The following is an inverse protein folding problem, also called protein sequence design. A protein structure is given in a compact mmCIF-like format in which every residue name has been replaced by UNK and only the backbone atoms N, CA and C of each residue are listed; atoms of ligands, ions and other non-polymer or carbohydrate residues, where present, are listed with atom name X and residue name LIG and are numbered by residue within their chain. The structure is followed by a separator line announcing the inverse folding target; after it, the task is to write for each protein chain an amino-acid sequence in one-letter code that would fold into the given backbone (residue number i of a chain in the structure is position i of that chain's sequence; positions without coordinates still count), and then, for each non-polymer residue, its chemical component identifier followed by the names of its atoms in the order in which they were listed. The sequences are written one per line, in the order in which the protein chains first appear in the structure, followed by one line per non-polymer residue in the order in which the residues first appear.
data_IF_096839916764
#
_entry.id   IF_096839916764
#
_cell.length_a   1.000
_cell.length_b   1.000
_cell.length_c   1.000
_cell.angle_alpha   90.00
_cell.angle_beta   90.00
_cell.angle_gamma   90.00
#
_symmetry.space_group_name_H-M   'P 1'
#
loop_
_entity.id
_entity.type
_entity.pdbx_description
1 polymer ?
#
# COMPACT_ATOMS: atom_id res chain seq x y z
N UNK A 1 -15.33 21.55 9.00
CA UNK A 1 -14.63 22.85 9.13
C UNK A 1 -13.54 22.40 7.67
N UNK A 2 -13.55 23.19 6.67
CA UNK A 2 -12.64 23.04 5.55
C UNK A 2 -10.83 23.63 6.35
N UNK A 3 -10.25 22.65 5.90
CA UNK A 3 -8.64 23.06 6.10
C UNK A 3 -8.12 23.29 4.81
N UNK A 4 -8.04 25.15 4.22
CA UNK A 4 -7.82 25.38 3.08
C UNK A 4 -6.29 24.81 2.60
N UNK A 5 -5.96 24.21 1.98
CA UNK A 5 -4.47 24.37 1.27
C UNK A 5 -3.83 25.46 0.53
N UNK A 6 -3.12 26.13 0.99
CA UNK A 6 -2.33 27.35 0.32
C UNK A 6 -0.56 26.66 0.16
N UNK A 7 -0.74 26.52 -1.33
CA UNK A 7 1.10 26.18 -1.94
C UNK A 7 2.03 26.97 -1.49
N UNK A 8 3.06 26.42 -1.75
CA UNK A 8 4.30 26.99 -2.58
C UNK A 8 5.09 27.33 -1.75
N UNK A 9 6.38 26.78 -1.51
CA UNK A 9 7.69 26.78 -1.36
C UNK A 9 8.66 25.97 -0.53
N UNK A 10 9.68 25.48 -0.44
CA UNK A 10 10.48 24.82 0.44
C UNK A 10 9.99 23.40 1.46
N UNK A 11 9.83 22.67 0.96
CA UNK A 11 9.66 20.67 1.36
C UNK A 11 9.25 21.14 2.79
N UNK A 12 7.84 21.06 3.37
CA UNK A 12 7.41 21.36 4.80
C UNK A 12 6.59 20.15 4.65
N UNK A 13 6.86 19.37 6.14
CA UNK A 13 5.55 18.31 6.19
C UNK A 13 4.36 18.77 5.86
N UNK A 14 3.64 18.77 5.19
CA UNK A 14 1.76 19.23 5.07
C UNK A 14 1.20 18.94 6.31
N UNK A 15 1.56 17.71 7.27
CA UNK A 15 1.18 17.32 8.30
C UNK A 15 2.55 17.12 9.27
N UNK A 16 1.78 17.80 10.76
CA UNK A 16 2.45 17.42 11.98
C UNK A 16 1.91 16.37 12.37
N UNK A 17 2.87 15.88 13.65
CA UNK A 17 2.37 15.09 14.69
C UNK A 17 1.90 15.50 15.54
N UNK A 18 1.38 16.54 15.62
CA UNK A 18 0.03 17.18 16.42
C UNK A 18 -1.32 16.62 15.71
N UNK A 19 -1.18 16.60 13.94
CA UNK A 19 -2.26 16.57 12.72
C UNK A 19 -2.32 15.02 13.16
N UNK A 20 -1.26 13.96 13.33
CA UNK A 20 -1.02 12.48 13.39
C UNK A 20 -1.98 12.04 14.70
N UNK A 21 -1.82 12.55 15.75
CA UNK A 21 -2.14 12.44 16.54
C UNK A 21 -3.57 12.69 16.61
N UNK A 22 -4.30 13.75 16.40
CA UNK A 22 -5.71 13.95 15.97
C UNK A 22 -6.46 12.90 15.24
N UNK A 23 -5.57 13.01 14.04
CA UNK A 23 -6.51 11.79 13.41
C UNK A 23 -6.44 10.93 13.95
N UNK A 24 -5.23 9.90 14.43
CA UNK A 24 -5.25 8.87 14.84
C UNK A 24 -6.48 8.51 16.15
N UNK A 25 -6.96 9.55 17.20
CA UNK A 25 -7.64 9.62 18.13
C UNK A 25 -9.26 9.62 17.70
N UNK A 26 -8.95 10.34 16.56
CA UNK A 26 -10.54 10.58 15.81
C UNK A 26 -11.15 8.94 14.89
N UNK A 27 -10.04 8.31 14.28
CA UNK A 27 -10.15 7.03 14.30
C UNK A 27 -10.23 6.02 15.07
N UNK A 28 -9.55 5.86 16.33
CA UNK A 28 -10.24 4.87 17.00
C UNK A 28 -10.98 5.61 18.23
N UNK A 29 -11.64 6.15 18.23
CA UNK A 29 -12.90 6.99 18.88
C UNK A 29 -13.88 6.63 18.44
N UNK A 30 -14.28 5.95 16.79
CA UNK A 30 -15.37 6.29 15.81
C UNK A 30 -15.54 4.56 16.30
N UNK A 31 -16.93 4.29 16.03
CA UNK A 31 -17.57 2.88 16.20
C UNK A 31 -18.13 2.58 14.97
N UNK A 32 -17.48 2.92 14.25
CA UNK A 32 -16.93 2.14 13.13
C UNK A 32 -15.96 2.06 12.73
N UNK A 33 -15.43 1.22 11.23
CA UNK A 33 -14.52 1.08 10.77
C UNK A 33 -14.01 2.45 10.01
N UNK A 34 -12.60 2.76 10.24
CA UNK A 34 -12.67 4.22 8.81
C UNK A 34 -12.65 3.85 7.49
N UNK A 35 -13.14 4.79 7.09
CA UNK A 35 -13.70 4.57 5.28
C UNK A 35 -12.18 4.51 4.67
N UNK A 36 -12.42 4.01 3.64
CA UNK A 36 -10.79 3.94 2.62
C UNK A 36 -10.81 5.45 1.73
N UNK A 37 -9.97 6.10 1.88
CA UNK A 37 -10.38 7.24 0.88
C UNK A 37 -9.31 6.91 -0.31
N UNK A 38 -10.43 7.84 -1.45
CA UNK A 38 -10.15 7.01 -2.60
C UNK A 38 -8.82 8.50 -3.61
N UNK A 39 -8.75 7.92 -4.45
CA UNK A 39 -7.68 8.72 -5.26
C UNK A 39 -7.97 10.38 -5.59
N UNK A 40 -7.31 11.49 -5.30
CA UNK A 40 -7.90 12.56 -5.43
C UNK A 40 -8.06 13.41 -3.97
N UNK A 41 -8.33 12.50 -3.03
CA UNK A 41 -7.96 12.64 -2.00
C UNK A 41 -6.55 13.30 -1.44
N UNK A 42 -6.14 14.40 -0.85
CA UNK A 42 -4.68 14.84 -0.98
C UNK A 42 -3.71 14.00 0.15
N UNK A 43 -4.11 13.26 1.26
CA UNK A 43 -3.48 12.52 2.04
C UNK A 43 -2.01 11.66 1.17
N UNK A 44 -3.00 11.13 0.08
CA UNK A 44 -2.78 10.22 -0.60
C UNK A 44 -1.80 10.72 -1.71
N UNK A 45 -1.03 11.62 -1.70
CA UNK A 45 -0.01 12.45 -2.57
C UNK A 45 0.78 13.23 -1.95
N UNK A 46 0.85 13.17 -0.31
CA UNK A 46 1.18 13.27 0.10
C UNK A 46 2.68 12.65 1.26
N UNK A 47 3.47 13.18 1.19
CA UNK A 47 4.32 12.16 2.34
C UNK A 47 4.16 11.94 3.28
N UNK A 48 3.70 11.25 4.16
CA UNK A 48 3.19 10.38 5.30
C UNK A 48 4.63 10.82 6.59
N UNK A 49 4.08 11.48 7.59
CA UNK A 49 5.35 11.85 8.94
C UNK A 49 5.92 10.35 9.58
N UNK A 50 7.02 10.27 9.20
CA UNK A 50 7.67 9.34 9.62
C UNK A 50 6.82 8.99 11.30
N UNK A 51 7.20 7.94 12.24
CA UNK A 51 6.80 7.61 13.41
C UNK A 51 8.28 7.63 14.09
N UNK A 52 8.06 8.35 14.88
CA UNK A 52 9.08 9.14 16.28
C UNK A 52 8.64 8.62 17.63
N UNK A 53 7.57 7.97 18.00
CA UNK A 53 7.03 7.71 18.99
C UNK A 53 5.81 8.72 19.59
N UNK A 54 5.37 9.18 18.14
CA UNK A 54 4.54 10.55 18.51
C UNK A 54 3.20 10.02 18.95
N UNK A 55 2.96 8.02 18.88
CA UNK A 55 1.98 7.55 19.89
C UNK A 55 2.23 6.71 21.13
N UNK A 56 1.80 6.91 21.86
CA UNK A 56 1.12 5.83 22.24
C UNK A 56 1.60 4.36 22.61
N UNK A 57 2.28 3.42 22.89
CA UNK A 57 2.23 2.19 22.37
C UNK A 57 0.73 1.48 22.41
N UNK A 58 0.16 1.46 23.38
CA UNK A 58 -1.95 1.03 23.26
C UNK A 58 -2.02 1.62 22.38
N UNK A 59 -2.37 2.92 21.74
CA UNK A 59 -2.66 3.38 20.83
C UNK A 59 -1.92 3.26 19.18
N UNK A 60 -0.88 2.94 19.32
CA UNK A 60 -0.35 2.21 18.28
C UNK A 60 -1.10 0.83 17.36
N UNK A 61 -0.93 -0.02 18.19
CA UNK A 61 -1.67 -1.36 18.68
C UNK A 61 -2.58 -1.65 18.35
N UNK A 62 -3.63 -0.41 18.65
CA UNK A 62 -5.12 -0.37 18.58
C UNK A 62 -5.48 0.17 16.97
N UNK A 63 -4.28 0.77 16.53
CA UNK A 63 -4.77 1.82 14.78
C UNK A 63 -4.11 0.14 14.25
N UNK A 64 -3.09 -0.03 14.68
CA UNK A 64 -2.48 -1.59 13.78
C UNK A 64 -3.33 -2.71 13.58
N UNK A 65 -4.57 -2.52 14.66
CA UNK A 65 -5.78 -4.02 14.56
C UNK A 65 -6.79 -3.13 13.70
N UNK A 66 -7.17 -1.87 13.90
CA UNK A 66 -8.20 -1.61 13.07
C UNK A 66 -7.61 -0.95 11.54
N UNK A 67 -6.81 -0.90 10.99
CA UNK A 67 -6.33 -1.38 10.14
C UNK A 67 -5.89 -2.65 9.26
N UNK A 68 -5.47 -3.83 10.17
CA UNK A 68 -6.11 -4.82 9.70
C UNK A 68 -7.28 -5.29 9.56
N UNK A 69 -7.99 -4.87 10.61
CA UNK A 69 -9.66 -5.37 10.10
C UNK A 69 -9.99 -4.38 8.73
N UNK A 70 -9.92 -2.97 8.46
CA UNK A 70 -10.44 -2.66 7.19
C UNK A 70 -9.74 -3.25 6.12
N UNK A 71 -8.65 -3.31 6.53
CA UNK A 71 -8.25 -4.39 5.29
C UNK A 71 -8.73 -5.38 5.14
N UNK A 72 -9.44 -6.21 5.83
CA UNK A 72 -9.76 -7.56 5.64
C UNK A 72 -11.75 -7.47 5.01
N UNK A 73 -12.44 -6.04 5.83
CA UNK A 73 -13.40 -5.62 5.23
C UNK A 73 -13.18 -5.36 3.62
N UNK A 74 -12.07 -4.69 3.53
CA UNK A 74 -12.15 -4.38 1.82
C UNK A 74 -11.22 -5.46 0.98
N UNK A 75 -11.30 -6.61 1.26
CA UNK A 75 -10.56 -7.54 1.08
C UNK A 75 -9.16 -7.32 0.61
N UNK A 76 -8.47 -6.61 0.99
CA UNK A 76 -7.32 -6.11 1.05
C UNK A 76 -6.11 -7.22 1.18
N UNK A 77 -4.75 -7.01 0.74
CA UNK A 77 -3.46 -7.53 1.56
C UNK A 77 -2.45 -7.05 1.73
N UNK A 78 -3.02 -5.63 1.82
CA UNK A 78 -1.90 -4.18 2.47
C UNK A 78 -2.66 -3.50 2.50
N UNK A 79 -2.66 -2.48 3.64
CA UNK A 79 -3.13 -1.29 3.56
C UNK A 79 -2.34 -0.37 4.66
N UNK A 80 -1.69 0.98 3.68
CA UNK A 80 -1.33 2.12 4.56
C UNK A 80 -2.05 2.74 4.95
N UNK A 81 -1.41 3.61 6.00
CA UNK A 81 -2.29 4.39 7.23
C UNK A 81 -2.91 5.73 5.98
N UNK A 82 -2.04 6.50 5.09
CA UNK A 82 -2.88 7.32 4.59
C UNK A 82 -4.11 7.39 3.89
N UNK A 83 -4.50 5.85 3.19
CA UNK A 83 -4.92 5.07 3.40
C UNK A 83 -6.76 5.19 3.98
N UNK A 84 -6.20 5.40 5.16
CA UNK A 84 -7.78 5.31 6.45
C UNK A 84 -7.22 7.02 6.76
N UNK A 85 -6.65 8.16 5.99
CA UNK A 85 -6.35 9.52 6.34
C UNK A 85 -5.70 9.92 7.09
N UNK A 86 -4.74 8.76 7.80
CA UNK A 86 -3.82 9.43 8.77
C UNK A 86 -2.51 9.26 8.20
N UNK A 87 -1.80 10.25 7.87
CA UNK A 87 -0.46 10.78 7.09
C UNK A 87 0.77 10.48 8.53
N UNK A 88 0.71 9.19 8.19
CA UNK A 88 1.64 8.12 9.45
C UNK A 88 2.42 7.59 8.20
N UNK A 89 3.92 7.03 8.64
CA UNK A 89 4.79 5.87 7.67
C UNK A 89 4.39 5.04 8.66
N UNK A 90 2.93 4.10 8.40
CA UNK A 90 2.83 2.81 8.93
C UNK A 90 1.76 2.19 8.26
N UNK A 91 2.40 0.91 7.34
CA UNK A 91 1.35 -0.35 6.63
C UNK A 91 1.18 -1.27 7.75
N UNK A 92 -0.06 -1.71 7.27
CA UNK A 92 -0.21 -3.97 7.52
C UNK A 92 -0.04 -4.23 6.37
N UNK A 93 0.06 -5.69 6.77
CA UNK A 93 0.12 -6.53 5.27
C UNK A 93 -0.51 -7.61 6.14
N UNK A 94 -0.71 -8.87 5.02
CA UNK A 94 -1.59 -9.71 5.24
C UNK A 94 -1.98 -10.63 4.01
N UNK A 95 -1.01 -11.64 3.91
CA UNK A 95 -2.24 -12.47 2.29
C UNK A 95 -1.92 -13.76 2.45
N UNK A 96 -3.17 -14.31 2.88
CA UNK A 96 -3.93 -15.49 3.05
C UNK A 96 -4.75 -16.05 2.25
N UNK A 97 -4.87 -15.08 0.51
CA UNK A 97 -6.00 -15.75 -0.14
C UNK A 97 -5.78 -16.87 -1.00
N UNK A 98 -6.49 -17.88 -1.27
CA UNK A 98 -6.41 -19.09 -1.99
C UNK A 98 -6.66 -18.77 -3.30
N UNK A 99 -5.83 -18.53 -4.10
CA UNK A 99 -5.73 -18.86 -5.76
C UNK A 99 -5.01 -20.02 -6.14
N UNK A 100 -5.46 -19.51 -7.54
CA UNK A 100 -5.35 -21.25 -8.90
C UNK A 100 -3.75 -21.55 -8.33
N UNK A 101 -3.08 -22.39 -8.08
CA UNK A 101 -1.38 -22.82 -8.26
C UNK A 101 -1.43 -22.04 -9.52
N UNK A 102 -1.47 -22.16 -10.81
CA UNK A 102 -1.07 -21.70 -12.10
C UNK A 102 -0.82 -20.26 -11.56
N UNK A 103 -1.67 -19.67 -10.97
CA UNK A 103 -1.42 -18.08 -10.58
C UNK A 103 -0.15 -17.95 -9.30
N UNK A 104 -0.48 -18.78 -8.35
CA UNK A 104 0.60 -18.39 -7.44
C UNK A 104 2.01 -18.73 -8.14
N UNK A 105 2.22 -19.90 -8.58
CA UNK A 105 3.17 -19.99 -9.55
C UNK A 105 3.60 -19.03 -10.43
N UNK A 106 2.77 -18.40 -11.07
CA UNK A 106 3.29 -17.55 -11.99
C UNK A 106 3.87 -16.13 -11.41
N UNK A 107 3.17 -16.09 -10.33
CA UNK A 107 3.24 -14.29 -9.42
C UNK A 107 4.51 -14.80 -7.97
N UNK A 108 4.90 -15.72 -8.18
CA UNK A 108 5.74 -16.53 -6.88
C UNK A 108 4.87 -15.96 -5.50
N UNK A 109 3.25 -16.34 -5.72
CA UNK A 109 2.84 -15.85 -4.51
C UNK A 109 2.72 -16.97 -3.51
N UNK A 110 2.73 -16.64 -2.34
CA UNK A 110 3.05 -17.59 -1.31
C UNK A 110 2.22 -16.66 0.15
N UNK A 111 1.60 -17.19 1.17
CA UNK A 111 1.30 -16.72 2.33
C UNK A 111 1.95 -16.16 2.81
N UNK A 112 1.57 -15.28 3.28
CA UNK A 112 2.07 -13.64 3.69
C UNK A 112 1.39 -13.88 5.23
N UNK A 113 2.08 -14.30 6.48
CA UNK A 113 1.50 -13.96 7.57
C UNK A 113 1.47 -12.65 8.09
N UNK A 114 0.63 -12.37 9.00
CA UNK A 114 0.71 -10.50 9.16
C UNK A 114 1.67 -9.73 9.98
N UNK A 115 2.07 -8.74 9.25
CA UNK A 115 2.79 -7.78 10.19
C UNK A 115 2.55 -6.61 9.94
N UNK A 116 3.23 -5.35 10.68
CA UNK A 116 3.12 -4.05 10.89
C UNK A 116 3.98 -3.63 10.45
N UNK A 117 4.18 -2.48 9.36
CA UNK A 117 5.86 -1.93 9.38
C UNK A 117 6.04 -0.31 9.37
N UNK A 118 6.61 0.34 10.14
CA UNK A 118 6.69 1.32 10.40
C UNK A 118 8.08 1.71 9.65
N UNK A 119 7.85 2.78 9.69
CA UNK A 119 9.19 3.72 8.50
C UNK A 119 9.85 2.84 7.52
N UNK A 120 8.78 1.98 6.80
CA UNK A 120 10.06 1.22 5.82
C UNK A 120 10.93 1.79 5.05
N UNK A 121 11.39 1.51 4.28
CA UNK A 121 12.74 1.20 3.22
C UNK A 121 12.70 0.29 2.87
N UNK A 122 12.89 0.09 0.84
CA UNK A 122 13.64 -1.52 -0.06
C UNK A 122 14.56 -0.82 -0.75
N UNK A 123 15.27 -1.62 -0.70
CA UNK A 123 16.42 -1.66 -1.82
C UNK A 123 16.20 -3.03 -2.76
N UNK A 124 15.99 -2.95 -4.10
CA UNK A 124 16.01 -3.52 -5.15
C UNK A 124 17.15 -5.00 -5.27
N UNK A 125 16.88 -6.08 -5.44
CA UNK A 125 18.13 -7.05 -5.14
C UNK A 125 18.33 -7.49 -6.78
N UNK A 126 19.18 -6.53 -7.20
CA UNK A 126 19.21 -6.97 -9.01
C UNK A 126 19.03 -6.18 -9.45
N UNK A 127 19.06 -6.96 -11.00
CA UNK A 127 18.07 -5.50 -11.65
C UNK A 127 16.77 -6.52 -12.52
N UNK A 128 16.15 -7.79 -11.89
CA UNK A 128 15.08 -8.29 -12.18
C UNK A 128 13.68 -7.62 -12.08
N UNK A 129 13.00 -7.97 -12.78
CA UNK A 129 11.57 -7.02 -12.80
C UNK A 129 10.55 -8.03 -12.63
N UNK A 130 9.41 -8.07 -12.16
CA UNK A 130 8.21 -9.01 -12.25
C UNK A 130 6.81 -7.82 -12.50
N UNK A 131 6.04 -8.10 -13.44
CA UNK A 131 5.58 -7.41 -13.80
C UNK A 131 4.16 -8.09 -14.26
N UNK A 132 2.72 -7.43 -13.72
CA UNK A 132 1.74 -7.91 -13.19
C UNK A 132 0.52 -6.69 -12.78
N UNK A 133 -0.74 -7.09 -13.20
CA UNK A 133 -1.80 -6.04 -13.03
C UNK A 133 -1.68 -6.44 -11.27
N UNK A 134 -1.98 -4.93 -11.06
CA UNK A 134 -2.31 -4.37 -9.61
C UNK A 134 -3.60 -3.48 -9.27
N UNK A 135 -4.40 -3.72 -8.47
CA UNK A 135 -5.21 -2.96 -8.00
C UNK A 135 -4.76 -2.37 -6.52
N UNK A 136 -6.02 -1.04 -6.45
CA UNK A 136 -5.21 -0.31 -5.03
C UNK A 136 -6.68 -0.31 -4.38
N UNK A 137 -7.05 -0.40 -2.93
CA UNK A 137 -8.56 -0.29 -2.26
C UNK A 137 -8.69 1.77 -2.23
N UNK A 138 -7.61 2.40 -2.84
CA UNK A 138 -7.66 4.13 -2.48
C UNK A 138 -7.87 4.32 -4.50
N UNK A 139 -7.95 3.23 -5.29
CA UNK A 139 -8.47 3.18 -6.51
C UNK A 139 -9.42 2.68 -7.32
N UNK A 140 -10.55 2.56 -6.54
CA UNK A 140 -11.54 1.20 -6.35
C UNK A 140 -11.92 1.24 -8.33
N UNK A 141 -12.62 0.20 -8.52
CA UNK A 141 -12.84 -0.12 -9.98
C UNK A 141 -12.06 -0.46 -11.25
N UNK A 142 -10.23 -0.22 -10.54
CA UNK A 142 -9.75 -0.25 -11.64
C UNK A 142 -7.79 -0.67 -11.36
N UNK A 143 -7.39 -1.22 -12.19
CA UNK A 143 -6.14 -2.21 -12.49
C UNK A 143 -5.61 -1.76 -13.48
N UNK A 144 -4.35 -2.14 -13.10
CA UNK A 144 -2.94 -1.79 -14.67
C UNK A 144 -1.68 -2.65 -13.85
N UNK A 145 -1.07 -2.95 -15.11
CA UNK A 145 0.33 -3.12 -15.12
C UNK A 145 1.23 -2.49 -14.21
N UNK A 146 1.86 -2.77 -13.29
CA UNK A 146 3.05 -1.95 -12.97
C UNK A 146 4.24 -3.19 -13.44
N UNK A 147 5.24 -2.50 -13.16
CA UNK A 147 6.34 -2.87 -13.11
C UNK A 147 7.47 -2.65 -11.99
N UNK A 148 7.53 -3.79 -10.83
CA UNK A 148 8.57 -4.26 -10.26
C UNK A 148 9.40 -5.06 -9.72
N UNK A 149 10.43 -4.17 -8.83
CA UNK A 149 11.54 -5.35 -8.47
C UNK A 149 10.83 -6.61 -7.91
N UNK A 150 11.55 -7.81 -8.45
CA UNK A 150 11.22 -9.10 -8.34
C UNK A 150 11.79 -9.57 -7.21
N UNK A 151 12.52 -9.11 -6.12
CA UNK A 151 13.03 -9.18 -4.73
C UNK A 151 13.76 -7.99 -4.19
N UNK A 152 13.41 -8.10 -2.92
CA UNK A 152 13.93 -6.63 -2.34
C UNK A 152 14.73 -6.97 -1.29
N UNK A 153 14.92 -6.31 -0.38
CA UNK A 153 15.79 -6.31 0.87
C UNK A 153 14.95 -5.33 1.53
N UNK A 154 13.86 -5.65 2.55
CA UNK A 154 12.89 -4.49 3.21
C UNK A 154 13.72 -4.06 4.44
N UNK A 155 13.83 -2.95 5.15
CA UNK A 155 14.37 -2.36 6.25
C UNK A 155 13.18 -1.44 7.00
N UNK A 156 12.60 -2.14 8.41
CA UNK A 156 11.60 -1.49 9.07
C UNK A 156 11.84 -1.26 10.38
N UNK A 157 10.89 -0.62 11.07
CA UNK A 157 10.73 -0.35 12.46
C UNK A 157 9.65 -1.81 12.77
N UNK A 158 9.55 -2.66 13.28
CA UNK A 158 8.29 -3.42 13.61
C UNK A 158 7.50 -2.60 15.02
N UNK A 159 6.42 -3.14 15.26
CA UNK A 159 5.11 -2.41 16.28
C UNK A 159 5.28 -2.25 17.46
N UNK A 160 7.04 -2.88 17.60
CA UNK A 160 7.54 -2.79 19.10
C UNK A 160 8.56 -1.14 18.97
N UNK A 161 8.88 -1.11 17.57
CA UNK A 161 9.75 0.20 17.57
C UNK A 161 11.11 -0.32 17.11
N UNK A 162 11.51 -1.75 17.27
CA UNK A 162 12.52 -2.51 16.83
C UNK A 162 12.84 -2.66 15.80
N UNK A 163 13.74 -1.88 15.10
CA UNK A 163 14.85 -1.94 13.62
C UNK A 163 14.75 -3.93 13.49
N UNK A 164 13.78 -3.88 12.10
CA UNK A 164 14.07 -5.57 11.59
C UNK A 164 14.44 -5.63 9.85
N UNK A 165 15.28 -6.43 9.49
CA UNK A 165 15.19 -6.52 7.79
C UNK A 165 14.40 -7.86 7.22
N UNK A 166 14.01 -7.68 6.60
CA UNK A 166 13.12 -9.10 5.83
C UNK A 166 13.98 -8.80 4.23
N UNK A 167 14.50 -10.08 3.62
CA UNK A 167 14.18 -9.94 1.97
C UNK A 167 13.04 -10.71 1.81
N UNK A 168 12.52 -9.76 0.71
CA UNK A 168 11.26 -10.58 0.02
C UNK A 168 11.16 -10.36 -1.63
N UNK A 169 10.88 -11.62 -2.20
CA UNK A 169 10.78 -11.76 -3.39
C UNK A 169 8.95 -12.03 -3.83
N UNK A 170 8.62 -12.00 -5.14
CA UNK A 170 7.56 -12.13 -5.89
C UNK A 170 6.26 -11.39 -5.21
N UNK A 171 5.46 -11.89 -4.98
CA UNK A 171 4.12 -11.09 -5.15
C UNK A 171 3.92 -10.19 -3.45
N UNK A 172 5.15 -11.42 -2.63
CA UNK A 172 4.70 -10.63 -1.03
C UNK A 172 6.17 -9.11 -1.15
N UNK A 173 7.03 -9.16 -2.36
CA UNK A 173 8.05 -8.31 -2.77
C UNK A 173 6.85 -7.07 -2.83
N UNK A 174 5.89 -7.68 -4.15
CA UNK A 174 4.80 -6.56 -5.06
C UNK A 174 4.00 -5.57 -3.51
N UNK A 175 3.63 -6.06 -3.00
CA UNK A 175 2.68 -5.80 -1.92
C UNK A 175 3.64 -4.93 -0.96
N UNK A 176 4.85 -5.00 -0.48
CA UNK A 176 5.18 -4.14 0.52
C UNK A 176 6.10 -3.03 -0.42
N UNK A 177 6.04 -2.80 -1.80
CA UNK A 177 6.39 -2.19 -2.61
C UNK A 177 5.31 -1.08 -2.84
N UNK A 178 4.21 -1.52 -2.90
CA UNK A 178 3.07 -0.73 -3.11
C UNK A 178 2.93 -0.01 -1.72
N UNK A 179 2.68 -0.94 -0.33
CA UNK A 179 2.16 -0.03 0.49
C UNK A 179 3.19 0.67 1.24
N UNK A 180 4.77 0.32 0.53
CA UNK A 180 5.76 1.44 0.70
C UNK A 180 5.22 3.05 0.23
N UNK A 181 5.23 2.82 -1.27
CA UNK A 181 4.77 4.13 -1.77
C UNK A 181 3.98 5.06 -1.71
N UNK A 182 2.47 4.20 -1.17
CA UNK A 182 1.95 4.95 -0.89
C UNK A 182 2.65 5.75 0.58
N UNK A 183 3.49 5.37 1.70
CA UNK A 183 3.42 6.02 2.59
C UNK A 183 4.76 7.56 2.38
N UNK A 184 5.39 7.22 0.43
CA UNK A 184 5.83 8.58 -0.04
C UNK A 184 4.84 9.27 -0.99
N UNK A 185 3.33 8.73 -0.90
CA UNK A 185 2.16 9.57 -1.41
C UNK A 185 2.57 9.29 -2.82
N UNK A 186 2.92 8.45 -3.24
CA UNK A 186 3.49 7.51 -4.17
C UNK A 186 1.66 6.48 -4.66
N UNK A 187 1.44 6.43 -5.83
CA UNK A 187 -0.21 5.67 -5.79
C UNK A 187 0.79 4.57 -7.45
N UNK A 188 0.19 3.65 -7.53
CA UNK A 188 0.54 2.35 -8.70
C UNK A 188 0.44 2.77 -9.68
N UNK A 189 -0.73 3.95 -9.97
CA UNK A 189 -0.81 4.64 -11.41
C UNK A 189 0.64 5.69 -12.04
N UNK A 190 1.29 6.12 -10.94
CA UNK A 190 2.61 7.01 -11.39
C UNK A 190 3.27 6.08 -12.08
N UNK A 191 3.24 4.44 -11.82
CA UNK A 191 4.09 3.70 -11.46
C UNK A 191 3.94 2.87 -13.15
N UNK A 192 2.58 2.95 -13.30
CA UNK A 192 1.60 2.34 -14.31
C UNK A 192 2.19 1.96 -15.78
N UNK A 193 1.62 1.07 -16.40
CA UNK A 193 1.75 0.80 -18.18
C UNK A 193 -0.02 1.36 -18.71
N UNK A 194 -0.16 2.51 -18.43
CA UNK A 194 -1.13 3.24 -18.58
C UNK A 194 -1.96 2.72 -19.22
N UNK A 195 -1.42 2.26 -20.80
CA UNK A 195 -2.46 1.06 -21.88
C UNK A 195 -2.88 0.12 -21.57
N UNK A 196 -2.68 -0.61 -19.86
CA UNK A 196 -3.20 -1.55 -19.45
C UNK A 196 -3.86 -1.29 -18.59
N UNK A 197 -4.58 -0.21 -18.29
CA UNK A 197 -5.31 0.55 -17.86
C UNK A 197 -6.75 -0.39 -17.71
N UNK A 198 -7.25 -1.11 -16.79
CA UNK A 198 -9.08 -1.72 -17.11
C UNK A 198 -9.39 -1.52 -15.98
N UNK A 199 -10.53 -1.68 -16.30
CA UNK A 199 -11.78 -1.58 -15.19
C UNK A 199 -11.67 -3.39 -14.78
N UNK A 200 -11.91 -3.39 -13.52
CA UNK A 200 -12.27 -4.72 -12.96
C UNK A 200 -13.33 -5.58 -13.94
N UNK A 201 -14.22 -5.59 -14.27
CA UNK A 201 -14.99 -6.31 -15.20
C UNK A 201 -14.25 -6.48 -16.48
N UNK A 202 -13.08 -5.66 -16.98
CA UNK A 202 -12.56 -5.48 -18.19
C UNK A 202 -11.54 -6.79 -17.91
N UNK A 203 -11.04 -6.65 -16.54
CA UNK A 203 -9.67 -7.41 -16.36
C UNK A 203 -9.98 -8.80 -15.79
N UNK A 204 -11.46 -8.93 -15.42
CA UNK A 204 -12.01 -10.35 -15.20
C UNK A 204 -12.49 -10.67 -16.51
N UNK A 205 -12.37 -10.30 -17.84
CA UNK A 205 -13.17 -11.03 -18.99
C UNK A 205 -11.55 -11.39 -20.04
N UNK A 206 -10.64 -10.60 -19.92
CA UNK A 206 -10.12 -10.45 -20.72
C UNK A 206 -8.74 -10.50 -20.81
N UNK A 207 -8.07 -10.20 -18.94
CA UNK A 207 -6.96 -10.10 -18.64
C UNK A 207 -6.31 -10.72 -17.06
N UNK A 208 -7.41 -11.35 -17.38
CA UNK A 208 -7.50 -12.34 -15.40
C UNK A 208 -6.02 -13.66 -15.50
N UNK A 209 -5.54 -13.30 -16.61
CA UNK A 209 -4.68 -15.20 -16.56
C UNK A 209 -3.46 -14.91 -16.20
N UNK A 210 -2.14 -16.00 -15.71
CA UNK A 210 -1.22 -16.23 -14.77
C UNK A 210 -0.52 -14.90 -15.00
N UNK A 211 0.09 -14.63 -16.33
CA UNK A 211 0.90 -13.68 -16.80
C UNK A 211 0.28 -12.74 -17.95
N UNK A 212 1.15 -12.04 -18.17
CA UNK A 212 0.66 -9.99 -19.49
C UNK A 212 1.03 -10.79 -20.43
N UNK A 213 1.47 -11.78 -20.78
CA UNK A 213 2.03 -11.89 -22.42
C UNK A 213 0.44 -11.09 -23.50
N UNK A 214 -0.34 -11.61 -23.26
CA UNK A 214 -1.43 -11.23 -24.36
C UNK A 214 -1.80 -10.04 -23.89
N UNK A 215 -2.04 -9.55 -22.83
CA UNK A 215 -2.48 -8.17 -22.82
C UNK A 215 -1.11 -7.10 -23.28
N UNK A 216 -0.05 -7.41 -22.70
CA UNK A 216 0.90 -6.43 -23.56
C UNK A 216 1.24 -6.53 -24.48
N UNK A 217 1.19 -7.77 -25.62
CA UNK A 217 1.06 -7.80 -27.23
C UNK A 217 -0.22 -6.87 -27.63
N UNK A 218 -1.32 -7.49 -27.20
CA UNK A 218 -2.94 -6.67 -27.68
C UNK A 218 -3.18 -5.32 -27.57
N UNK A 219 -2.55 -4.89 -26.04
CA UNK A 219 -2.79 -3.24 -25.67
C UNK A 219 -1.52 -2.90 -25.81
N UNK A 220 -0.35 -3.05 -26.72
CA UNK A 220 0.99 -2.32 -27.07
C UNK A 220 1.58 -1.73 -26.01
N UNK A 221 1.70 -2.39 -24.78
CA UNK A 221 2.86 -1.41 -23.85
C UNK A 221 3.95 -2.70 -23.18
#
# INVERSE_FOLDING_TARGET
MSARFHGATGGRLLYTDAYVRKAVAAVLEADTLPAIVQAGHPVLRAQAVAFTGQLPAAQLARLIEVMRDTMHAAPGVGLAAPQIGIPLQLAVLEDLYDVPEENAEARDRRPLDFFAILNPHYTAVGAETASHYEGCLSMSGWQAVVDRAATIDLAYDDENGAAAMLRLAGWQARIVQHETDHLAGTMYLDKAHTRSLASNAEYAANWSLPDIAEARETLHF
#
